data_IF_995096478156
#
_entry.id   IF_995096478156
#
_cell.length_a   1.000
_cell.length_b   1.000
_cell.length_c   1.000
_cell.angle_alpha   90.00
_cell.angle_beta   90.00
_cell.angle_gamma   90.00
#
_symmetry.space_group_name_H-M   'P 1'
#
loop_
_entity.id
_entity.type
_entity.pdbx_description
1 polymer ?
#
# COMPACT_ATOMS: atom_id res chain seq x y z
N UNK A 1 9.87 0.86 14.72
CA UNK A 1 8.29 1.06 13.88
C UNK A 1 9.09 -0.10 12.58
N UNK A 2 8.47 -0.43 11.93
CA UNK A 2 8.57 -1.46 10.33
C UNK A 2 8.43 -1.06 9.07
N UNK A 3 9.25 -0.85 8.64
CA UNK A 3 8.91 -0.73 6.95
C UNK A 3 9.28 -1.53 5.83
N UNK A 4 8.24 -0.67 4.83
CA UNK A 4 8.51 -1.84 3.66
C UNK A 4 8.89 -0.51 2.50
N UNK A 5 9.61 -0.59 1.28
CA UNK A 5 9.77 0.43 0.41
C UNK A 5 9.47 -0.16 -0.83
N UNK A 6 8.78 0.22 -1.76
CA UNK A 6 8.47 0.43 -2.95
C UNK A 6 9.40 1.24 -4.29
N UNK A 7 10.58 1.24 -4.93
CA UNK A 7 11.37 1.65 -5.30
C UNK A 7 10.61 1.78 -7.26
N UNK A 8 10.58 2.69 -7.47
CA UNK A 8 10.18 3.15 -9.04
C UNK A 8 11.90 3.14 -9.82
N UNK A 9 11.82 2.29 -10.03
CA UNK A 9 13.49 1.85 -11.19
C UNK A 9 13.20 2.20 -12.63
N UNK A 10 14.37 2.11 -13.25
CA UNK A 10 14.15 2.46 -14.86
C UNK A 10 12.80 1.71 -15.53
N UNK A 11 12.79 0.36 -15.30
CA UNK A 11 12.02 -0.57 -15.94
C UNK A 11 10.60 -0.44 -15.25
N UNK A 12 10.38 0.21 -14.62
CA UNK A 12 9.07 0.42 -13.55
C UNK A 12 7.86 1.45 -14.98
N UNK A 13 6.70 0.86 -14.70
CA UNK A 13 5.74 1.29 -15.32
C UNK A 13 5.90 2.93 -15.53
N UNK A 14 6.07 3.72 -14.78
CA UNK A 14 6.56 4.82 -14.58
C UNK A 14 7.08 5.68 -13.49
N UNK A 15 8.25 6.48 -13.74
CA UNK A 15 9.41 6.87 -12.78
C UNK A 15 9.22 7.99 -11.62
N UNK A 16 8.02 8.42 -11.65
CA UNK A 16 7.16 9.44 -10.40
C UNK A 16 5.80 9.20 -10.09
N UNK A 17 5.94 9.07 -8.92
CA UNK A 17 4.63 9.05 -8.23
C UNK A 17 4.24 10.10 -7.01
N UNK A 18 2.89 10.56 -6.78
CA UNK A 18 2.00 11.69 -6.16
C UNK A 18 1.50 10.28 -4.92
N UNK A 19 0.92 11.35 -3.78
CA UNK A 19 0.32 10.93 -3.30
C UNK A 19 -1.37 10.60 -3.57
N UNK A 20 -2.01 11.34 -4.18
CA UNK A 20 -3.00 11.49 -5.52
C UNK A 20 -3.56 9.78 -6.25
N UNK A 21 -1.68 9.93 -6.60
CA UNK A 21 -1.79 8.73 -7.72
C UNK A 21 -2.02 7.53 -6.62
N UNK A 22 -1.37 7.29 -5.23
CA UNK A 22 -1.67 6.72 -4.86
C UNK A 22 -3.11 6.38 -3.76
N UNK A 23 -3.61 6.82 -3.71
CA UNK A 23 -5.21 7.00 -3.40
C UNK A 23 -6.15 6.47 -4.25
N UNK A 24 -5.58 6.90 -5.75
CA UNK A 24 -6.33 6.51 -7.05
C UNK A 24 -6.34 4.61 -7.11
N UNK A 25 -4.84 4.70 -6.40
CA UNK A 25 -4.50 2.81 -6.63
C UNK A 25 -5.37 2.26 -5.91
N UNK A 26 -5.45 3.01 -4.33
CA UNK A 26 -6.49 2.38 -2.99
C UNK A 26 -7.61 2.16 -3.76
N UNK A 27 -8.34 3.22 -4.42
CA UNK A 27 -9.82 3.05 -4.28
C UNK A 27 -9.90 2.42 -5.60
N UNK A 28 -9.28 1.88 -7.03
CA UNK A 28 -9.44 0.84 -7.12
C UNK A 28 -9.19 -0.35 -6.80
N UNK A 29 -8.13 -0.44 -6.08
CA UNK A 29 -8.34 -2.13 -5.26
C UNK A 29 -9.23 -1.76 -4.80
N UNK A 30 -10.11 -0.94 -3.93
CA UNK A 30 -11.73 -0.95 -3.16
C UNK A 30 -12.23 -1.80 -4.26
N UNK A 31 -12.98 -0.92 -5.54
CA UNK A 31 -13.37 -0.66 -6.25
C UNK A 31 -13.09 -2.65 -7.21
N UNK A 32 -12.15 -3.00 -7.16
CA UNK A 32 -11.76 -4.09 -7.82
C UNK A 32 -12.48 -5.83 -6.43
N UNK A 33 -11.73 -5.39 -5.31
CA UNK A 33 -12.11 -6.10 -4.14
C UNK A 33 -13.48 -6.13 -3.85
N UNK A 34 -14.46 -5.61 -3.68
CA UNK A 34 -15.81 -5.15 -4.04
C UNK A 34 -16.58 -6.20 -4.88
N UNK A 35 -16.13 -5.70 -6.22
CA UNK A 35 -16.88 -6.86 -7.35
C UNK A 35 -16.93 -7.93 -7.27
N UNK A 36 -15.70 -8.18 -6.39
CA UNK A 36 -14.97 -10.08 -6.67
C UNK A 36 -15.93 -10.21 -5.30
N UNK A 37 -15.92 -10.05 -4.03
CA UNK A 37 -17.25 -9.70 -3.05
C UNK A 37 -18.54 -10.24 -3.15
N UNK A 38 -19.25 -9.00 -4.06
CA UNK A 38 -20.61 -8.99 -4.36
C UNK A 38 -21.10 -10.26 -5.09
N UNK A 39 -20.22 -10.98 -5.67
CA UNK A 39 -20.32 -12.02 -6.20
C UNK A 39 -20.33 -13.13 -5.21
N UNK A 40 -19.65 -13.19 -3.50
CA UNK A 40 -19.43 -14.11 -2.62
C UNK A 40 -19.88 -13.32 -1.43
N UNK A 41 -21.28 -12.89 -1.28
CA UNK A 41 -21.63 -12.24 0.33
C UNK A 41 -20.85 -10.86 0.85
N UNK A 42 -22.08 -10.17 0.73
CA UNK A 42 -22.21 -8.28 0.91
C UNK A 42 -21.16 -8.02 2.37
N UNK A 43 -20.79 -9.05 2.82
CA UNK A 43 -19.59 -8.81 4.34
C UNK A 43 -18.65 -9.14 4.27
N UNK A 44 -18.03 -9.18 2.78
CA UNK A 44 -16.68 -9.96 2.24
C UNK A 44 -16.40 -8.34 1.92
N UNK A 45 -16.95 -7.42 1.37
CA UNK A 45 -16.79 -5.90 1.04
C UNK A 45 -15.86 -5.17 1.99
N UNK A 46 -16.37 -5.08 3.09
CA UNK A 46 -15.67 -3.91 3.93
C UNK A 46 -14.41 -4.81 4.79
N UNK A 47 -14.56 -5.88 4.88
CA UNK A 47 -12.64 -6.24 5.57
C UNK A 47 -11.95 -6.47 3.98
N UNK A 48 -11.82 -6.51 2.95
CA UNK A 48 -10.98 -6.39 2.27
C UNK A 48 -9.76 -4.84 2.14
N UNK A 49 -10.37 -4.09 2.67
CA UNK A 49 -10.43 -2.69 3.10
C UNK A 49 -10.73 -1.68 4.30
N UNK A 50 -9.95 -2.46 5.47
CA UNK A 50 -11.03 -1.91 6.59
C UNK A 50 -10.34 -0.73 6.92
N UNK A 51 -9.90 0.31 5.75
CA UNK A 51 -9.90 1.63 6.56
C UNK A 51 -9.84 2.64 6.04
N UNK A 52 -10.26 3.83 6.44
CA UNK A 52 -10.13 5.11 6.19
C UNK A 52 -8.64 5.84 5.17
N UNK A 53 -8.60 6.54 4.42
CA UNK A 53 -7.57 7.07 3.97
C UNK A 53 -7.55 9.02 4.12
N UNK A 54 -6.89 9.23 5.00
CA UNK A 54 -6.72 10.62 5.70
C UNK A 54 -5.43 10.71 5.41
N UNK A 55 -5.53 12.00 4.57
CA UNK A 55 -4.27 13.03 3.76
C UNK A 55 -4.02 13.68 5.38
N UNK A 56 -1.80 13.15 5.47
CA UNK A 56 -1.47 13.77 6.21
C UNK A 56 -0.73 14.67 6.16
N UNK A 57 0.17 15.26 4.92
CA UNK A 57 0.61 16.34 4.10
C UNK A 57 0.41 15.87 2.81
N UNK A 58 1.36 16.68 2.42
CA UNK A 58 1.25 16.41 0.31
C UNK A 58 1.99 15.86 -0.16
N UNK A 59 2.60 14.63 0.56
CA UNK A 59 3.85 13.60 0.67
C UNK A 59 3.24 12.60 1.34
N UNK A 60 2.13 12.34 2.41
CA UNK A 60 2.08 11.55 3.61
C UNK A 60 0.63 11.34 3.50
N UNK A 61 0.26 9.67 3.33
CA UNK A 61 -1.19 9.71 4.16
C UNK A 61 -1.40 8.43 5.10
N UNK A 62 -2.31 8.86 6.06
CA UNK A 62 -2.41 7.59 6.93
C UNK A 62 -3.61 6.24 6.73
N UNK A 63 -3.38 5.03 6.75
CA UNK A 63 -4.60 4.23 6.87
C UNK A 63 -5.19 4.09 8.21
N UNK A 64 -6.51 4.72 8.01
CA UNK A 64 -7.07 4.79 9.66
C UNK A 64 -8.20 3.78 10.02
N UNK A 65 -8.00 2.80 11.15
CA UNK A 65 -8.97 1.76 11.15
C UNK A 65 -9.97 1.87 12.34
N UNK A 66 -11.35 1.90 12.04
CA UNK A 66 -12.15 1.83 13.05
C UNK A 66 -12.81 0.58 13.67
N UNK A 67 -11.96 -0.24 13.10
CA UNK A 67 -12.40 -1.85 13.18
C UNK A 67 -11.59 -2.62 14.49
N UNK A 68 -11.86 -3.17 15.44
CA UNK A 68 -11.25 -4.01 16.62
C UNK A 68 -9.91 -4.68 16.45
N UNK A 69 -9.71 -5.02 14.97
CA UNK A 69 -8.59 -5.84 14.48
C UNK A 69 -7.36 -5.25 13.51
N UNK A 70 -7.46 -3.78 13.53
CA UNK A 70 -6.63 -3.18 12.97
C UNK A 70 -6.83 -1.91 13.33
N UNK A 71 -5.49 -1.02 13.06
CA UNK A 71 -5.14 -0.07 14.21
C UNK A 71 -5.11 1.09 12.83
N UNK A 72 -3.57 1.30 12.41
CA UNK A 72 -3.02 1.98 11.26
C UNK A 72 -1.94 1.86 10.28
N UNK A 73 -1.86 2.49 9.46
CA UNK A 73 -1.29 1.72 8.44
C UNK A 73 -0.74 3.36 7.86
N UNK A 74 0.61 3.54 7.81
CA UNK A 74 1.44 5.17 7.53
C UNK A 74 1.73 4.73 5.72
N UNK A 75 1.83 5.62 4.93
CA UNK A 75 2.03 6.01 3.29
C UNK A 75 3.20 7.10 3.28
N UNK A 76 4.17 7.22 2.89
CA UNK A 76 4.84 8.24 2.20
C UNK A 76 5.33 8.14 1.19
N UNK A 77 5.52 8.94 0.18
CA UNK A 77 6.16 9.09 -0.78
C UNK A 77 7.55 10.15 -0.87
N UNK A 78 8.69 9.35 -1.65
CA UNK A 78 9.76 10.58 -1.07
C UNK A 78 10.66 9.75 -2.52
N UNK A 79 11.75 10.32 -2.32
CA UNK A 79 12.80 10.74 -3.68
C UNK A 79 14.13 10.32 -3.25
N UNK A 80 14.49 9.67 -3.22
CA UNK A 80 16.32 9.05 -3.08
C UNK A 80 16.85 8.66 -4.27
N UNK A 81 18.64 9.16 -4.58
CA UNK A 81 19.24 9.43 -5.49
C UNK A 81 18.31 9.35 -6.48
N UNK A 82 17.93 10.70 -7.00
CA UNK A 82 16.67 10.77 -7.61
C UNK A 82 15.41 9.24 -8.15
N UNK A 83 15.80 8.31 -7.39
CA UNK A 83 14.35 7.48 -7.69
C UNK A 83 13.26 7.90 -6.69
N UNK A 84 12.16 7.84 -7.48
CA UNK A 84 10.85 7.87 -6.40
C UNK A 84 10.48 6.61 -5.70
N UNK A 85 10.07 6.75 -4.47
CA UNK A 85 10.06 5.40 -3.56
C UNK A 85 8.25 5.94 -2.85
N UNK A 86 7.78 4.76 -2.88
CA UNK A 86 6.76 4.60 -1.56
C UNK A 86 7.63 3.72 -0.75
N UNK A 87 6.89 4.66 0.61
CA UNK A 87 7.40 3.76 1.92
C UNK A 87 6.07 3.56 2.63
N UNK A 88 5.76 2.40 3.32
CA UNK A 88 5.12 1.85 3.72
C UNK A 88 5.34 1.90 5.35
N UNK A 89 4.86 1.93 6.47
CA UNK A 89 5.33 1.88 7.60
C UNK A 89 4.00 1.51 8.66
N UNK A 90 4.37 0.47 9.62
CA UNK A 90 3.71 0.00 10.43
C UNK A 90 4.14 0.19 12.12
N UNK A 91 2.90 1.17 12.79
CA UNK A 91 3.61 1.98 14.01
C UNK A 91 3.65 0.84 14.99
N UNK A 92 4.43 0.68 16.28
CA UNK A 92 4.27 0.00 17.78
C UNK A 92 3.05 -0.51 17.80
N UNK A 93 2.47 0.41 17.58
CA UNK A 93 0.83 -0.99 18.06
C UNK A 93 0.32 -1.20 17.26
N UNK A 94 0.28 -1.70 15.84
CA UNK A 94 0.24 -2.49 14.78
C UNK A 94 0.19 -3.30 14.78
N UNK A 95 -1.73 -3.82 14.54
CA UNK A 95 -1.79 -5.33 14.68
C UNK A 95 -1.60 -5.96 13.72
N UNK A 96 -1.73 -7.95 13.98
CA UNK A 96 -1.29 -8.82 13.01
C UNK A 96 -2.31 -8.52 11.54
N UNK A 97 -3.63 -7.95 11.79
CA UNK A 97 -4.32 -7.84 10.66
C UNK A 97 -3.30 -6.40 10.19
N UNK A 98 -2.92 -5.40 10.61
CA UNK A 98 -2.03 -4.24 10.12
C UNK A 98 -1.16 -4.95 9.44
N UNK A 99 -0.21 -6.02 9.82
CA UNK A 99 0.73 -6.61 9.06
C UNK A 99 0.53 -7.16 7.85
N UNK A 100 -0.86 -8.22 8.17
CA UNK A 100 -1.24 -8.54 6.95
C UNK A 100 -1.78 -7.51 5.56
N UNK A 101 -2.67 -7.32 6.32
CA UNK A 101 -2.68 -6.00 5.13
C UNK A 101 -1.98 -4.70 4.60
N UNK A 102 -0.56 -4.47 5.24
CA UNK A 102 0.45 -4.03 4.57
C UNK A 102 1.28 -4.67 4.13
N UNK A 103 1.59 -5.21 3.96
CA UNK A 103 2.20 -6.90 3.04
C UNK A 103 1.56 -6.88 1.61
N UNK A 104 -0.19 -6.75 1.66
CA UNK A 104 -1.01 -6.62 0.10
C UNK A 104 -0.63 -6.06 0.22
N UNK A 105 -1.03 -4.38 0.71
CA UNK A 105 -0.95 -3.13 -0.07
C UNK A 105 0.25 -3.12 -0.85
N UNK A 106 1.36 -3.26 -0.47
CA UNK A 106 2.77 -3.56 -1.27
C UNK A 106 2.46 -4.06 -2.00
N UNK A 107 2.61 -5.56 -1.74
CA UNK A 107 2.47 -6.42 -3.13
C UNK A 107 1.38 -5.83 -4.54
N UNK A 108 0.62 -5.42 -4.13
CA UNK A 108 -0.90 -4.85 -5.09
C UNK A 108 -0.35 -3.69 -5.77
N UNK A 109 0.69 -2.20 -4.53
CA UNK A 109 1.59 -1.38 -5.55
C UNK A 109 2.36 -1.76 -5.96
N UNK A 110 3.50 -2.52 -5.85
CA UNK A 110 4.93 -2.97 -6.80
C UNK A 110 3.95 -3.83 -7.75
N UNK A 111 3.04 -4.43 -8.32
CA UNK A 111 2.49 -4.98 -8.82
C UNK A 111 2.00 -3.78 -9.92
N UNK A 112 1.00 -3.06 -9.50
CA UNK A 112 0.46 -1.91 -10.30
C UNK A 112 1.52 -1.17 -10.99
N UNK A 113 2.58 -0.81 -10.38
CA UNK A 113 3.61 0.22 -10.71
C UNK A 113 4.64 -0.42 -11.59
N UNK A 114 5.02 -1.95 -11.48
CA UNK A 114 6.13 -2.63 -11.42
C UNK A 114 7.40 -2.47 -11.00
N UNK A 115 7.25 -2.00 -9.49
CA UNK A 115 8.42 -1.57 -8.53
C UNK A 115 8.94 -2.99 -8.05
N UNK A 116 10.49 -2.03 -7.57
CA UNK A 116 11.35 -3.33 -6.78
C UNK A 116 10.49 -3.05 -5.23
N UNK A 117 9.81 -4.03 -4.95
CA UNK A 117 9.86 -4.33 -3.72
C UNK A 117 10.49 -4.77 -2.41
N UNK A 118 11.29 -3.82 -1.59
CA UNK A 118 11.56 -4.75 -0.03
C UNK A 118 10.85 -4.97 1.03
N UNK A 119 10.39 -5.98 1.10
CA UNK A 119 9.37 -6.01 2.36
C UNK A 119 9.88 -5.33 3.56
N UNK A 120 9.16 -5.84 4.95
CA UNK A 120 9.22 -5.98 5.82
C UNK A 120 10.34 -6.51 6.55
N UNK A 121 10.69 -7.79 6.38
CA UNK A 121 11.40 -8.43 6.70
C UNK A 121 12.97 -8.50 5.73
N UNK A 122 13.36 -7.28 5.10
CA UNK A 122 14.26 -7.15 4.02
C UNK A 122 14.39 -8.13 2.68
N UNK A 123 13.56 -8.83 2.65
CA UNK A 123 13.66 -9.56 1.32
C UNK A 123 12.86 -9.15 -0.05
N UNK A 124 13.50 -9.12 -0.67
CA UNK A 124 13.27 -8.18 -2.17
C UNK A 124 12.47 -8.88 -2.83
N UNK A 125 11.53 -8.41 -3.71
CA UNK A 125 10.93 -9.02 -4.58
C UNK A 125 10.46 -8.28 -5.91
N UNK A 126 10.75 -8.07 -7.56
CA UNK A 126 10.72 -7.43 -8.87
C UNK A 126 9.74 -7.97 -8.96
N UNK A 127 9.01 -6.81 -9.91
CA UNK A 127 7.55 -6.80 -10.35
C UNK A 127 7.38 -6.25 -11.50
N UNK A 128 8.76 -5.78 -11.91
CA UNK A 128 9.41 -5.27 -14.05
C UNK A 128 9.71 -6.24 -14.73
N UNK A 129 9.19 -6.41 -15.88
CA UNK A 129 10.04 -7.64 -16.51
C UNK A 129 12.01 -7.10 -16.54
N UNK A 130 12.16 -8.27 -15.99
CA UNK A 130 13.82 -8.51 -16.36
C UNK A 130 14.13 -8.46 -17.33
#
# INVERSE_FOLDING_TARGET
>A
MQHAFITLVPKSKQQSVSIDDIKQLFHYYKTVTSKTGAQINYTYTNTAFPYEILDTSTTTLKLQSNHDRYDSIYIGVGIENEQFFIQVSLPPNATYGDKGKANEFCRFLAKKLEGELQLFNGRTMYFYKR
#
